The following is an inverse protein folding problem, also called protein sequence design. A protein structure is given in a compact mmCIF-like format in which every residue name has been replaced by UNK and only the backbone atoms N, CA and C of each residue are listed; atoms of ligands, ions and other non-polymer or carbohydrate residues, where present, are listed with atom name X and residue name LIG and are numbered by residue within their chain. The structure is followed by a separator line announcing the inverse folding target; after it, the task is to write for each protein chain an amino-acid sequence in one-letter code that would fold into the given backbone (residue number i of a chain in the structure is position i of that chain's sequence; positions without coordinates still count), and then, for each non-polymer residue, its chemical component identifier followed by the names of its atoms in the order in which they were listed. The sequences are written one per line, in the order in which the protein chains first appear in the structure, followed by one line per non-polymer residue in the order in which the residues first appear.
data_IF_531160730749
#
_entry.id   IF_531160730749
#
_cell.length_a   1.000
_cell.length_b   1.000
_cell.length_c   1.000
_cell.angle_alpha   90.00
_cell.angle_beta   90.00
_cell.angle_gamma   90.00
#
_symmetry.space_group_name_H-M   'P 1'
#
loop_
_entity.id
_entity.type
_entity.pdbx_description
1 polymer ?
#
# COMPACT_ATOMS: atom_id res chain seq x y z
N UNK A 1 26.09 -5.94 12.72
CA UNK A 1 24.80 -7.35 11.78
C UNK A 1 24.82 -7.44 10.33
N UNK A 2 25.25 -8.35 10.09
CA UNK A 2 25.38 -8.81 8.50
C UNK A 2 24.03 -8.52 8.07
N UNK A 3 24.03 -8.21 6.40
CA UNK A 3 22.85 -8.03 5.76
C UNK A 3 22.89 -9.03 4.90
N UNK A 4 23.58 -10.10 5.16
CA UNK A 4 23.10 -11.41 4.87
C UNK A 4 23.60 -12.89 5.94
N UNK A 5 22.43 -13.74 6.22
CA UNK A 5 22.88 -14.78 6.69
C UNK A 5 22.99 -15.86 5.87
N UNK A 6 22.85 -16.35 4.46
CA UNK A 6 22.69 -17.70 3.84
C UNK A 6 21.45 -18.87 4.42
N UNK A 7 20.61 -18.60 5.05
CA UNK A 7 19.73 -19.23 5.84
C UNK A 7 18.73 -19.34 4.99
N UNK A 8 18.19 -18.06 3.94
CA UNK A 8 17.69 -18.42 3.05
C UNK A 8 18.01 -18.96 1.51
N UNK A 9 18.83 -19.73 1.17
CA UNK A 9 19.28 -20.02 0.14
C UNK A 9 18.92 -21.55 -0.51
N UNK A 10 18.25 -22.12 0.60
CA UNK A 10 17.77 -23.14 0.34
C UNK A 10 16.05 -22.98 0.17
N UNK A 11 15.00 -22.21 -0.30
CA UNK A 11 14.04 -21.36 -0.42
C UNK A 11 13.09 -21.68 0.83
N UNK A 12 13.99 -21.42 2.03
CA UNK A 12 13.13 -21.18 3.17
C UNK A 12 13.20 -19.79 3.94
N UNK A 13 12.45 -19.13 4.54
CA UNK A 13 12.49 -18.14 5.36
C UNK A 13 11.61 -17.75 6.62
N UNK A 14 11.85 -17.29 7.51
CA UNK A 14 11.67 -17.10 8.90
C UNK A 14 10.35 -16.10 9.36
N UNK A 15 8.54 -16.22 9.84
CA UNK A 15 8.19 -15.09 9.67
C UNK A 15 8.57 -14.48 11.11
N UNK A 16 7.76 -13.15 11.23
CA UNK A 16 8.05 -12.62 12.39
C UNK A 16 7.54 -13.55 13.89
N UNK A 17 6.59 -14.28 13.88
CA UNK A 17 6.23 -14.98 14.62
C UNK A 17 7.20 -16.48 14.92
N UNK A 18 8.46 -16.24 14.57
CA UNK A 18 9.14 -17.41 14.58
C UNK A 18 8.87 -18.89 13.64
N UNK A 19 7.82 -18.65 12.79
CA UNK A 19 7.21 -20.26 11.92
C UNK A 19 8.07 -19.90 10.72
N UNK A 20 8.66 -21.27 10.71
CA UNK A 20 9.78 -21.68 9.24
C UNK A 20 8.13 -21.59 8.36
N UNK A 21 8.41 -20.91 7.38
CA UNK A 21 8.29 -21.26 5.84
C UNK A 21 9.04 -21.34 4.17
N UNK A 22 7.99 -21.68 3.52
CA UNK A 22 9.05 -21.74 2.52
C UNK A 22 8.78 -20.16 1.39
N UNK A 23 9.72 -19.76 0.70
CA UNK A 23 9.77 -18.19 0.03
C UNK A 23 8.30 -18.32 -0.62
N UNK A 24 7.65 -19.80 -1.15
CA UNK A 24 6.57 -18.99 -1.81
C UNK A 24 4.93 -19.33 -1.21
N UNK A 25 5.24 -19.26 0.20
CA UNK A 25 3.84 -19.20 1.25
C UNK A 25 3.21 -17.88 0.98
N UNK A 26 1.89 -17.40 0.89
CA UNK A 26 0.85 -16.57 0.89
C UNK A 26 1.54 -15.54 1.32
N UNK A 27 1.69 -15.65 2.37
CA UNK A 27 2.40 -14.41 3.77
C UNK A 27 3.60 -13.70 3.12
N UNK A 28 4.32 -14.26 2.47
CA UNK A 28 5.82 -14.33 1.71
C UNK A 28 5.59 -12.99 0.52
N UNK A 29 4.54 -14.08 -0.22
CA UNK A 29 4.32 -12.99 -1.66
C UNK A 29 3.20 -12.25 -1.41
N UNK A 30 2.48 -11.90 -0.49
CA UNK A 30 1.56 -10.59 -0.08
C UNK A 30 2.72 -9.48 1.24
N UNK A 31 3.65 -9.76 1.69
CA UNK A 31 4.76 -9.16 1.73
C UNK A 31 5.66 -8.50 0.64
N UNK A 32 5.92 -9.30 0.03
CA UNK A 32 6.47 -8.76 -1.34
C UNK A 32 5.51 -7.74 -2.05
N UNK A 33 4.25 -7.96 -2.22
CA UNK A 33 4.03 -6.95 -2.79
C UNK A 33 3.60 -5.86 -2.19
N UNK A 34 3.63 -6.13 -0.99
CA UNK A 34 3.30 -4.78 0.01
C UNK A 34 4.28 -3.54 0.00
N UNK A 35 5.42 -4.96 -0.05
CA UNK A 35 7.39 -4.05 -0.25
C UNK A 35 7.34 -3.15 -1.64
N UNK A 36 6.57 -3.60 -2.87
CA UNK A 36 6.66 -3.17 -4.07
C UNK A 36 6.06 -1.93 -4.23
N UNK A 37 4.37 -2.31 -3.32
CA UNK A 37 3.69 -0.96 -2.80
C UNK A 37 4.46 0.30 -2.35
N UNK A 38 5.31 -0.30 -1.43
CA UNK A 38 5.68 0.98 -0.78
C UNK A 38 7.00 1.25 -1.75
N UNK A 39 7.90 0.67 -2.33
CA UNK A 39 8.71 1.17 -3.13
C UNK A 39 7.59 2.31 -4.21
N UNK A 40 6.96 1.87 -4.44
CA UNK A 40 6.33 2.94 -5.60
C UNK A 40 5.47 3.57 -5.00
N UNK A 41 5.40 3.87 -3.73
CA UNK A 41 5.12 4.91 -3.30
C UNK A 41 6.25 6.22 -2.89
N UNK A 42 7.46 5.60 -2.77
CA UNK A 42 8.90 6.03 -2.89
C UNK A 42 9.17 6.95 -3.97
N UNK A 43 8.22 6.53 -4.88
CA UNK A 43 9.16 6.77 -6.32
C UNK A 43 7.99 7.95 -6.51
N UNK A 44 6.68 7.91 -6.04
CA UNK A 44 5.70 9.46 -5.96
C UNK A 44 6.43 10.15 -5.08
N UNK A 45 6.71 9.40 -4.15
CA UNK A 45 6.65 10.97 -2.94
C UNK A 45 8.26 11.41 -3.30
N UNK A 46 8.68 10.47 -4.07
CA UNK A 46 10.53 11.43 -4.18
C UNK A 46 9.58 12.57 -5.96
N UNK A 47 8.91 12.26 -6.55
CA UNK A 47 8.45 13.11 -7.49
C UNK A 47 7.47 14.34 -7.09
N UNK A 48 7.45 14.04 -6.29
CA UNK A 48 6.09 15.81 -6.13
C UNK A 48 6.80 16.37 -5.67
N UNK A 49 6.06 17.83 -5.78
CA UNK A 49 6.78 18.98 -5.01
C UNK A 49 5.73 19.55 -3.77
N UNK A 50 5.16 19.14 -3.51
CA UNK A 50 3.89 19.43 -2.45
C UNK A 50 4.09 18.65 -1.39
N UNK A 51 4.50 19.36 -0.34
CA UNK A 51 5.49 18.32 0.99
C UNK A 51 4.28 18.00 1.92
N UNK A 52 2.56 18.65 1.90
CA UNK A 52 1.78 18.09 2.42
C UNK A 52 1.44 16.78 1.64
N UNK A 53 1.22 16.20 0.51
CA UNK A 53 0.86 15.50 -0.38
C UNK A 53 1.97 14.18 -0.16
N UNK A 54 3.35 14.58 0.44
CA UNK A 54 4.66 13.95 0.36
C UNK A 54 4.64 13.31 1.60
N UNK A 55 4.24 14.13 2.63
CA UNK A 55 3.44 13.61 4.08
C UNK A 55 2.95 13.21 4.64
N UNK A 56 1.53 12.94 3.27
CA UNK A 56 0.16 11.81 3.40
C UNK A 56 0.95 10.48 2.56
N UNK A 57 1.62 10.65 1.91
CA UNK A 57 2.25 9.71 0.97
C UNK A 57 3.07 8.74 1.79
N UNK A 58 3.69 9.67 2.69
CA UNK A 58 4.76 8.93 3.34
C UNK A 58 4.33 8.25 4.54
N UNK A 59 3.06 8.90 5.52
CA UNK A 59 2.16 8.62 6.47
C UNK A 59 1.74 6.90 6.06
N UNK A 60 1.28 6.76 5.15
CA UNK A 60 0.75 5.52 3.95
C UNK A 60 1.78 4.46 4.08
N UNK A 61 3.08 4.56 3.81
CA UNK A 61 4.02 4.20 3.63
C UNK A 61 4.52 3.51 5.48
N UNK A 62 4.60 3.98 6.14
CA UNK A 62 4.55 3.57 7.59
C UNK A 62 3.42 2.61 7.69
N UNK A 63 2.09 3.24 7.85
CA UNK A 63 0.69 1.96 7.57
C UNK A 63 0.96 0.49 6.67
N UNK A 64 1.66 0.61 5.85
CA UNK A 64 1.90 -0.57 4.98
C UNK A 64 2.99 -1.18 5.78
N UNK A 65 3.91 -0.76 6.51
CA UNK A 65 4.87 -1.49 7.46
C UNK A 65 4.22 -1.98 8.46
N UNK A 66 3.02 -1.56 9.21
CA UNK A 66 2.20 -2.54 9.87
C UNK A 66 1.58 -3.21 8.96
N UNK A 67 1.12 -3.38 8.66
CA UNK A 67 0.43 -4.55 7.24
C UNK A 67 1.08 -5.39 7.00
N UNK A 68 2.23 -4.96 6.16
CA UNK A 68 3.23 -6.18 6.44
C UNK A 68 3.82 -6.71 7.84
N UNK A 69 3.62 -6.60 9.27
CA UNK A 69 4.37 -6.90 10.21
C UNK A 69 2.89 -7.98 10.96
N UNK A 70 1.74 -7.65 10.64
CA UNK A 70 0.05 -8.27 10.73
C UNK A 70 0.47 -9.39 9.49
N UNK A 71 0.45 -9.65 7.76
CA UNK A 71 1.18 -10.19 7.43
C UNK A 71 1.98 -11.43 7.61
N UNK A 72 3.14 -11.34 8.34
CA UNK A 72 4.37 -11.85 9.26
C UNK A 72 3.66 -12.48 10.24
N UNK A 73 2.62 -12.52 11.20
CA UNK A 73 2.14 -13.01 12.23
C UNK A 73 2.13 -12.64 12.95
N UNK A 74 2.42 -10.87 13.32
CA UNK A 74 2.58 -10.33 14.38
C UNK A 74 0.66 -9.97 14.79
N UNK A 75 0.34 -9.34 15.88
CA UNK A 75 -1.11 -8.21 15.99
C UNK A 75 -1.14 -6.97 15.99
N UNK A 76 -2.26 -6.67 15.19
CA UNK A 76 -2.19 -5.17 14.55
C UNK A 76 -2.85 -4.47 16.39
N UNK A 77 -1.88 -3.60 15.99
CA UNK A 77 -1.87 -2.83 17.65
C UNK A 77 -2.64 -1.29 17.59
N UNK A 78 -2.32 -0.61 16.21
CA UNK A 78 -2.59 1.03 15.69
C UNK A 78 -4.30 1.31 14.99
N UNK A 79 -5.00 -0.14 15.43
CA UNK A 79 -6.46 0.03 14.51
C UNK A 79 -6.53 1.18 14.48
N UNK A 80 -6.77 2.17 15.50
CA UNK A 80 -7.80 3.69 15.38
C UNK A 80 -6.88 4.52 14.52
N UNK A 81 -5.57 4.04 13.69
CA UNK A 81 -4.70 4.49 12.78
C UNK A 81 -5.38 4.64 11.67
N UNK A 82 -5.16 3.48 11.36
CA UNK A 82 -6.06 2.90 10.39
C UNK A 82 -7.33 3.23 9.89
N UNK A 83 -8.27 3.33 11.10
CA UNK A 83 -9.57 3.85 10.75
C UNK A 83 -9.56 5.30 10.27
N UNK A 84 -8.61 6.24 11.20
CA UNK A 84 -8.76 7.65 10.90
C UNK A 84 -7.82 8.14 9.60
N UNK A 85 -7.03 6.72 8.90
CA UNK A 85 -6.22 7.35 7.47
C UNK A 85 -7.50 6.47 6.45
N UNK A 86 -8.40 5.64 6.79
CA UNK A 86 -9.53 5.82 5.99
C UNK A 86 -10.31 6.59 5.91
N UNK A 87 -10.68 7.42 7.36
CA UNK A 87 -11.83 8.75 7.17
C UNK A 87 -11.23 10.09 6.21
N UNK A 88 -10.10 9.90 6.57
CA UNK A 88 -9.13 11.26 6.37
C UNK A 88 -8.95 10.93 4.51
N UNK A 89 -8.52 9.59 3.69
CA UNK A 89 -8.31 9.41 2.67
C UNK A 89 -9.82 9.58 1.97
N UNK A 90 -11.08 9.20 2.75
CA UNK A 90 -12.75 9.63 2.10
C UNK A 90 -12.96 11.07 2.17
N UNK A 91 -12.22 11.99 2.89
CA UNK A 91 -12.58 13.16 3.42
C UNK A 91 -12.00 14.08 1.80
N UNK A 92 -10.07 13.75 1.52
CA UNK A 92 -9.84 13.85 0.95
C UNK A 92 -10.03 13.99 -0.80
N UNK A 93 -10.80 12.67 -0.54
CA UNK A 93 -11.69 12.25 -1.74
C UNK A 93 -13.03 13.30 -2.47
N UNK A 94 -13.82 13.39 -1.41
CA UNK A 94 -14.77 14.56 -1.32
C UNK A 94 -14.63 15.65 -1.96
N UNK A 95 -13.51 16.55 -1.20
CA UNK A 95 -13.16 17.31 -1.48
C UNK A 95 -12.69 17.50 -3.14
N UNK A 96 -11.70 16.95 -3.25
CA UNK A 96 -11.67 16.81 -4.85
C UNK A 96 -12.34 16.12 -5.95
N UNK A 97 -13.86 15.30 -5.36
CA UNK A 97 -14.58 15.24 -6.79
C UNK A 97 -15.57 16.17 -6.78
N UNK A 98 -15.74 17.03 -5.52
CA UNK A 98 -16.69 18.05 -5.49
C UNK A 98 -15.91 19.13 -6.98
N UNK A 99 -14.80 19.20 -7.14
CA UNK A 99 -13.90 20.53 -7.92
C UNK A 99 -14.22 20.03 -9.25
N UNK A 100 -14.04 18.10 -9.78
CA UNK A 100 -14.03 18.00 -11.41
C UNK A 100 -14.69 16.36 -11.39
N UNK A 101 -16.01 16.58 -11.52
CA UNK A 101 -16.94 15.36 -11.50
C UNK A 101 -17.21 14.85 -12.29
N UNK A 102 -16.10 14.13 -13.41
CA UNK A 102 -16.28 13.76 -15.25
C UNK A 102 -15.52 12.87 -14.81
N UNK A 103 -15.90 11.72 -14.44
CA UNK A 103 -14.76 10.44 -14.89
C UNK A 103 -15.02 10.30 -16.70
N UNK A 104 -13.66 10.31 -16.82
CA UNK A 104 -13.09 10.43 -18.44
C UNK A 104 -12.12 9.12 -18.08
N UNK A 105 -11.88 7.82 -18.85
CA UNK A 105 -10.95 7.27 -19.35
C UNK A 105 -9.49 8.29 -18.95
N UNK A 106 -8.90 7.82 -18.46
CA UNK A 106 -7.50 8.28 -18.52
C UNK A 106 -6.03 7.70 -18.47
N UNK A 107 -5.42 7.98 -19.28
CA UNK A 107 -4.43 7.12 -19.72
C UNK A 107 -2.95 7.61 -19.31
N UNK A 108 -2.20 6.69 -18.49
CA UNK A 108 -1.43 7.28 -17.40
C UNK A 108 -0.24 7.72 -18.48
N UNK A 109 0.85 8.59 -17.61
CA UNK A 109 1.99 9.32 -18.31
C UNK A 109 2.03 10.73 -18.52
N UNK A 110 0.99 11.22 -18.75
CA UNK A 110 1.35 12.67 -18.70
C UNK A 110 2.19 13.70 -18.34
N UNK A 111 2.56 13.57 -17.06
CA UNK A 111 4.28 13.49 -16.37
C UNK A 111 4.30 12.64 -15.54
N UNK A 112 5.68 12.30 -14.51
CA UNK A 112 6.63 12.15 -13.91
C UNK A 112 5.45 11.24 -13.01
N UNK A 113 4.83 12.29 -12.29
CA UNK A 113 3.86 11.77 -10.78
C UNK A 113 2.70 11.70 -11.18
N UNK A 114 2.10 12.00 -12.28
CA UNK A 114 0.96 11.14 -12.50
C UNK A 114 1.61 9.82 -13.03
N UNK A 115 2.37 9.09 -13.67
CA UNK A 115 2.78 8.19 -14.24
C UNK A 115 2.95 7.23 -12.83
N UNK A 116 3.79 7.63 -12.08
CA UNK A 116 3.88 7.13 -10.61
C UNK A 116 3.43 6.85 -9.69
N UNK A 117 1.94 7.68 -9.90
CA UNK A 117 0.69 7.29 -9.00
C UNK A 117 -0.23 6.32 -9.46
N UNK A 118 0.07 6.74 -10.89
CA UNK A 118 -0.99 5.29 -11.46
C UNK A 118 -0.37 4.05 -11.89
N UNK A 119 0.95 3.54 -11.23
CA UNK A 119 1.71 2.37 -11.00
C UNK A 119 1.66 2.01 -9.49
N UNK A 120 1.75 3.32 -8.85
CA UNK A 120 1.20 3.00 -7.20
C UNK A 120 0.06 2.23 -7.03
N UNK A 121 -1.04 3.15 -7.61
CA UNK A 121 -2.73 2.84 -7.73
C UNK A 121 -2.93 1.27 -7.98
N UNK A 122 -2.08 0.98 -9.04
CA UNK A 122 -2.36 -0.68 -9.79
C UNK A 122 -1.71 -1.86 -8.72
N UNK A 123 -0.23 -0.80 -8.28
CA UNK A 123 0.23 -2.33 -6.98
C UNK A 123 -0.61 -2.05 -5.80
N UNK A 124 -1.34 -0.93 -5.47
CA UNK A 124 -2.17 -1.05 -4.31
C UNK A 124 -3.19 -2.14 -4.51
N UNK A 125 -3.67 -2.01 -6.17
CA UNK A 125 -5.20 -3.39 -6.36
C UNK A 125 -4.36 -4.39 -6.24
N UNK A 126 -2.93 -5.25 -6.80
CA UNK A 126 -2.32 -6.12 -6.86
C UNK A 126 -1.98 -6.68 -5.36
N UNK A 127 -1.90 -5.89 -4.53
CA UNK A 127 -1.83 -6.21 -3.60
C UNK A 127 -2.71 -6.63 -2.27
N UNK A 128 -4.04 -5.47 -2.55
CA UNK A 128 -5.29 -5.78 -1.89
C UNK A 128 -5.86 -7.27 -2.25
N UNK A 129 -5.60 -7.42 -3.62
CA UNK A 129 -6.60 -8.77 -4.23
C UNK A 129 -5.60 -9.63 -3.24
N UNK A 130 -3.90 -9.99 -3.64
CA UNK A 130 -3.25 -10.58 -2.66
C UNK A 130 -3.35 -11.07 -1.11
N UNK A 131 -4.14 -9.68 -0.43
CA UNK A 131 -4.76 -10.02 0.91
C UNK A 131 -5.81 -10.43 1.26
N UNK A 132 -6.50 -10.59 0.09
CA UNK A 132 -8.12 -11.45 -0.39
C UNK A 132 -8.04 -12.90 -0.12
N UNK A 133 -6.64 -12.93 -1.46
CA UNK A 133 -6.16 -14.66 -1.39
C UNK A 133 -6.04 -15.01 0.13
N UNK A 134 -5.08 -14.86 0.56
CA UNK A 134 -4.53 -14.98 2.18
C UNK A 134 -5.49 -14.70 3.03
N UNK A 135 -6.68 -13.82 2.98
CA UNK A 135 -7.47 -13.52 4.37
C UNK A 135 -8.07 -15.22 4.19
N UNK A 136 -8.21 -16.04 3.21
CA UNK A 136 -8.89 -17.44 2.86
C UNK A 136 -8.05 -18.06 3.87
N UNK A 137 -6.95 -18.51 4.14
CA UNK A 137 -6.15 -19.40 5.09
C UNK A 137 -5.93 -18.19 6.41
N UNK A 138 -5.26 -17.01 6.70
CA UNK A 138 -5.47 -16.31 7.64
C UNK A 138 -5.59 -15.33 7.95
N UNK A 139 -6.74 -14.94 8.46
CA UNK A 139 -7.54 -13.62 8.53
C UNK A 139 -6.99 -12.73 8.64
N UNK A 140 -7.44 -11.33 7.86
CA UNK A 140 -6.67 -10.25 7.68
C UNK A 140 -7.63 -9.20 8.54
N UNK A 141 -7.30 -8.03 9.69
CA UNK A 141 -7.79 -7.33 9.69
C UNK A 141 -8.95 -6.69 9.27
N UNK A 142 -10.30 -6.69 9.23
CA UNK A 142 -11.17 -5.71 8.12
C UNK A 142 -10.58 -4.18 7.62
N UNK A 143 -10.53 -3.67 8.49
CA UNK A 143 -10.01 -2.05 8.88
C UNK A 143 -8.74 -1.84 7.92
N UNK A 144 -7.87 -3.05 7.73
CA UNK A 144 -6.48 -3.53 6.99
C UNK A 144 -7.04 -3.15 5.27
N UNK A 145 -8.55 -4.09 5.59
CA UNK A 145 -8.64 -4.47 4.03
C UNK A 145 -9.47 -2.94 3.74
N UNK A 146 -10.07 -2.43 4.41
CA UNK A 146 -11.13 -1.33 3.90
C UNK A 146 -9.89 -0.16 4.24
N UNK A 147 -8.21 -0.01 4.37
CA UNK A 147 -7.23 0.98 4.10
C UNK A 147 -7.09 0.67 2.78
N UNK A 148 -6.81 -0.62 2.43
CA UNK A 148 -6.11 -0.99 0.84
C UNK A 148 -7.56 -0.83 -0.19
N UNK A 149 -8.42 -0.97 0.33
CA UNK A 149 -9.18 -0.55 -1.14
C UNK A 149 -9.14 1.25 -0.93
N UNK A 150 -9.80 1.72 0.17
CA UNK A 150 -9.30 3.48 -0.06
C UNK A 150 -8.34 3.85 -0.65
N UNK A 151 -6.99 2.95 0.18
CA UNK A 151 -5.88 3.86 -0.65
C UNK A 151 -5.66 4.14 -2.27
N UNK A 152 -6.43 2.90 -2.70
CA UNK A 152 -6.33 2.49 -4.37
C UNK A 152 -7.33 3.77 -4.97
N UNK A 153 -8.29 3.93 -4.12
CA UNK A 153 -9.60 5.46 -5.02
C UNK A 153 -8.86 6.54 -3.96
N UNK A 154 -7.90 6.66 -3.55
CA UNK A 154 -7.36 7.95 -3.28
C UNK A 154 -6.19 8.29 -4.13
N UNK A 155 -5.73 7.44 -3.96
CA UNK A 155 -4.25 7.51 -5.54
C UNK A 155 -5.11 7.88 -6.49
N UNK A 156 -6.16 7.53 -6.91
CA UNK A 156 -6.60 7.85 -8.24
C UNK A 156 -7.17 9.48 -8.21
N UNK A 157 -7.73 9.36 -7.11
CA UNK A 157 -8.10 10.80 -7.20
C UNK A 157 -7.76 12.17 -7.17
N UNK A 158 -6.04 11.52 -6.34
CA UNK A 158 -4.61 12.57 -6.53
C UNK A 158 -4.44 12.56 -8.12
N UNK A 159 -4.55 11.33 -9.17
CA UNK A 159 -3.73 12.06 -10.34
C UNK A 159 -4.54 12.53 -11.02
N UNK A 160 -5.84 12.75 -10.37
CA UNK A 160 -7.28 13.80 -11.44
C UNK A 160 -6.87 15.08 -11.33
N UNK A 161 -6.52 15.23 -9.87
CA UNK A 161 -6.20 16.28 -9.37
C UNK A 161 -4.95 17.38 -8.95
N UNK A 162 -3.72 16.50 -9.26
CA UNK A 162 -2.03 16.63 -9.44
C UNK A 162 -1.76 17.80 -10.46
N UNK A 163 -1.79 19.18 -10.03
CA UNK A 163 -1.47 20.28 -10.90
C UNK A 163 -0.28 19.74 -11.95
N UNK A 164 -0.06 19.68 -13.06
CA UNK A 164 1.12 19.88 -13.93
C UNK A 164 1.98 20.64 -14.04
#
# INVERSE_FOLDING_TARGET
MSIYTRKGDKGTTTLRNNESVTKDDVRIEVNGELDELSAALGMVRASLNDDVLKKKVEHLQRLLVSVMAVVAGGELSNESEFAAAVANMEHDIDEMEGKNAVFNFVVPGENMPNAFLHFARTKTRTAERRLWTMNGWYPVPNVIMQFMNRMSDWIFAVTLNIEL
#
